data_IF_171984377566
#
_entry.id   IF_171984377566
#
_cell.length_a   1.000
_cell.length_b   1.000
_cell.length_c   1.000
_cell.angle_alpha   90.00
_cell.angle_beta   90.00
_cell.angle_gamma   90.00
#
_symmetry.space_group_name_H-M   'P 1'
#
loop_
_entity.id
_entity.type
_entity.pdbx_description
1 polymer ?
#
# COMPACT_ATOMS: atom_id res chain seq x y z
N UNK A 1 -23.03 -3.87 -13.90
CA UNK A 1 -21.88 -4.21 -14.76
C UNK A 1 -20.17 -3.37 -14.32
N UNK A 2 -20.40 -1.75 -15.29
CA UNK A 2 -18.91 -1.50 -15.00
C UNK A 2 -18.64 -1.52 -13.47
N UNK A 3 -19.71 -1.34 -12.95
CA UNK A 3 -18.71 -1.53 -11.11
C UNK A 3 -18.25 -2.75 -10.72
N UNK A 4 -18.63 -3.94 -11.22
CA UNK A 4 -17.96 -5.32 -11.03
C UNK A 4 -16.75 -5.60 -11.50
N UNK A 5 -16.26 -4.79 -12.68
CA UNK A 5 -15.00 -4.71 -13.33
C UNK A 5 -14.04 -3.90 -12.88
N UNK A 6 -14.91 -3.16 -12.16
CA UNK A 6 -13.70 -2.08 -11.65
C UNK A 6 -13.44 -2.77 -10.20
N UNK A 7 -14.42 -3.38 -9.65
CA UNK A 7 -14.22 -4.57 -8.33
C UNK A 7 -13.06 -5.46 -8.56
N UNK A 8 -13.28 -6.45 -9.76
CA UNK A 8 -12.12 -6.67 -9.97
C UNK A 8 -10.83 -6.72 -10.39
N UNK A 9 -10.69 -5.53 -11.46
CA UNK A 9 -9.81 -4.60 -11.46
C UNK A 9 -8.89 -4.62 -10.00
N UNK A 10 -9.47 -3.81 -9.01
CA UNK A 10 -9.01 -3.43 -7.95
C UNK A 10 -8.25 -4.47 -6.99
N UNK A 11 -9.07 -5.70 -7.36
CA UNK A 11 -8.54 -6.73 -6.48
C UNK A 11 -7.77 -7.69 -6.85
N UNK A 12 -7.26 -7.71 -8.58
CA UNK A 12 -6.43 -8.05 -9.40
C UNK A 12 -4.89 -7.16 -9.44
N UNK A 13 -5.31 -6.38 -8.71
CA UNK A 13 -3.90 -5.14 -8.93
C UNK A 13 -3.51 -5.50 -7.25
N UNK A 14 -4.09 -5.21 -6.41
CA UNK A 14 -4.07 -5.52 -5.17
C UNK A 14 -3.60 -7.11 -4.70
N UNK A 15 -4.18 -8.25 -5.19
CA UNK A 15 -3.14 -9.52 -5.04
C UNK A 15 -2.17 -9.47 -5.95
N UNK A 16 -2.01 -8.94 -7.34
CA UNK A 16 -0.67 -8.26 -8.07
C UNK A 16 0.44 -8.33 -6.86
N UNK A 17 -0.10 -6.96 -7.21
CA UNK A 17 1.06 -5.95 -6.25
C UNK A 17 1.18 -5.87 -4.88
N UNK A 18 0.18 -6.45 -4.34
CA UNK A 18 0.40 -6.42 -2.94
C UNK A 18 1.27 -7.90 -2.85
N UNK A 19 0.98 -8.78 -3.03
CA UNK A 19 1.67 -10.14 -3.56
C UNK A 19 3.26 -9.84 -3.49
N UNK A 20 3.42 -9.44 -4.57
CA UNK A 20 4.69 -8.90 -5.05
C UNK A 20 5.56 -7.74 -4.00
N UNK A 21 5.11 -6.69 -3.35
CA UNK A 21 5.24 -5.90 -2.70
C UNK A 21 5.12 -7.06 -0.78
N UNK A 22 4.20 -7.64 -1.02
CA UNK A 22 4.67 -8.33 0.11
C UNK A 22 5.95 -9.64 0.20
N UNK A 23 6.05 -9.95 -0.44
CA UNK A 23 6.75 -11.28 -0.86
C UNK A 23 8.55 -9.92 -0.40
N UNK A 24 8.65 -9.03 -0.95
CA UNK A 24 9.44 -8.12 -0.88
C UNK A 24 10.08 -8.09 0.46
N UNK A 25 8.82 -7.14 0.91
CA UNK A 25 8.85 -6.99 2.32
C UNK A 25 9.16 -7.95 3.45
N UNK A 26 8.49 -9.43 3.61
CA UNK A 26 8.87 -10.40 3.82
C UNK A 26 10.43 -10.43 4.00
N UNK A 27 11.16 -10.53 2.89
CA UNK A 27 12.37 -10.87 2.62
C UNK A 27 13.36 -9.59 3.66
N UNK A 28 13.27 -8.46 3.34
CA UNK A 28 13.75 -7.32 3.97
C UNK A 28 13.28 -7.43 5.12
N UNK A 29 12.40 -8.16 6.00
CA UNK A 29 12.38 -7.99 7.26
C UNK A 29 12.87 -9.27 7.80
N UNK A 30 13.00 -10.26 7.10
CA UNK A 30 13.66 -11.40 7.29
C UNK A 30 14.98 -11.39 7.66
N UNK A 31 15.29 -10.49 7.82
CA UNK A 31 17.05 -9.46 7.91
C UNK A 31 17.32 -9.39 9.29
N UNK A 32 17.31 -10.56 9.82
CA UNK A 32 18.33 -10.68 11.39
C UNK A 32 18.12 -9.58 12.58
N UNK A 33 17.46 -8.88 12.43
CA UNK A 33 17.01 -7.54 13.71
C UNK A 33 15.86 -7.18 13.71
N UNK A 34 14.84 -7.65 12.97
CA UNK A 34 13.29 -7.36 13.04
C UNK A 34 12.26 -8.04 13.13
N UNK A 35 12.01 -8.39 14.23
CA UNK A 35 10.67 -9.18 15.02
C UNK A 35 9.56 -9.30 13.88
N UNK A 36 9.02 -10.61 13.14
CA UNK A 36 8.86 -11.04 13.10
C UNK A 36 6.77 -10.62 13.23
N UNK A 37 6.77 -9.84 14.01
CA UNK A 37 5.43 -9.81 15.06
C UNK A 37 5.33 -8.34 14.35
N UNK A 38 6.13 -7.59 14.28
CA UNK A 38 5.81 -6.33 13.13
C UNK A 38 5.75 -6.13 11.93
N UNK A 39 5.57 -7.50 11.32
CA UNK A 39 5.38 -7.95 9.53
C UNK A 39 4.04 -7.00 8.72
N UNK A 40 2.96 -7.09 9.89
CA UNK A 40 1.92 -6.46 9.54
C UNK A 40 1.95 -5.27 9.31
N UNK A 41 2.96 -4.53 10.25
CA UNK A 41 2.66 -3.18 9.55
C UNK A 41 3.69 -2.80 8.42
N UNK A 42 4.38 -3.66 7.57
CA UNK A 42 5.06 -3.43 6.33
C UNK A 42 3.37 -3.65 5.35
N UNK A 43 2.89 -4.78 5.40
CA UNK A 43 1.64 -5.23 4.50
C UNK A 43 0.47 -3.61 4.80
N UNK A 44 0.38 -3.29 5.98
CA UNK A 44 -0.66 -2.04 6.15
C UNK A 44 0.44 -1.08 5.41
N UNK A 45 1.00 -0.92 5.26
CA UNK A 45 2.30 -0.05 4.43
C UNK A 45 1.73 0.12 3.18
N UNK A 46 2.16 -1.04 2.34
CA UNK A 46 1.77 -1.28 1.34
C UNK A 46 -0.01 -1.39 0.35
N UNK A 47 -0.63 -1.62 1.66
CA UNK A 47 -2.02 -1.26 1.19
C UNK A 47 -2.31 0.26 1.33
N UNK A 48 -1.57 1.24 1.78
CA UNK A 48 -2.03 2.67 1.95
C UNK A 48 -1.43 3.26 1.13
N UNK A 49 -0.23 2.53 0.39
CA UNK A 49 0.56 3.21 -0.93
C UNK A 49 -0.31 2.26 -2.08
N UNK A 50 -0.84 1.67 -2.23
CA UNK A 50 -1.52 0.68 -3.16
C UNK A 50 -2.66 1.72 -3.51
N UNK A 51 -3.48 1.97 -1.90
CA UNK A 51 -4.55 3.08 -2.77
C UNK A 51 -4.37 4.02 -3.41
N UNK A 52 -3.12 4.71 -2.48
CA UNK A 52 -2.90 5.90 -3.15
C UNK A 52 -2.91 5.97 -4.70
N UNK A 53 -2.03 4.52 -5.06
CA UNK A 53 -1.45 4.82 -6.13
C UNK A 53 -2.86 4.65 -7.34
N UNK A 54 -3.90 3.86 -6.92
CA UNK A 54 -5.13 3.56 -7.48
C UNK A 54 -5.89 4.36 -7.53
N UNK A 55 -5.63 5.44 -6.14
CA UNK A 55 -7.25 6.63 -6.83
C UNK A 55 -6.37 7.80 -7.06
N UNK A 56 -5.33 7.85 -7.35
CA UNK A 56 -4.82 9.26 -7.92
C UNK A 56 -4.12 8.92 -9.79
N UNK A 57 -4.00 7.55 -9.97
CA UNK A 57 -3.05 7.17 -11.40
C UNK A 57 -4.04 5.70 -11.89
N UNK A 58 -4.56 4.87 -11.04
CA UNK A 58 -5.22 3.54 -12.21
C UNK A 58 -6.62 3.94 -12.28
N UNK A 59 -7.31 4.77 -11.11
CA UNK A 59 -8.49 4.60 -10.84
C UNK A 59 -9.21 5.38 -12.58
N UNK A 60 -8.55 6.46 -12.94
CA UNK A 60 -8.53 7.31 -13.63
C UNK A 60 -8.62 6.62 -15.28
N UNK A 61 -7.90 5.80 -15.28
CA UNK A 61 -7.86 4.68 -16.63
C UNK A 61 -8.59 3.72 -16.51
N UNK A 62 -9.81 3.55 -15.83
CA UNK A 62 -11.02 2.67 -14.99
C UNK A 62 -11.92 3.16 -16.09
N UNK A 63 -12.67 2.32 -16.15
CA UNK A 63 -14.26 2.11 -16.87
C UNK A 63 -15.59 2.76 -16.03
N UNK A 64 -15.01 3.50 -14.79
CA UNK A 64 -15.79 3.93 -13.93
C UNK A 64 -15.47 5.11 -14.48
N UNK A 65 -16.95 6.23 -15.36
CA UNK A 65 -16.08 7.97 -15.80
C UNK A 65 -17.24 8.95 -14.85
N UNK A 66 -17.57 8.41 -13.46
CA UNK A 66 -18.44 8.80 -12.88
C UNK A 66 -18.29 9.85 -11.90
N UNK A 67 -18.65 10.93 -10.93
CA UNK A 67 -18.41 11.45 -9.39
C UNK A 67 -18.08 10.40 -8.78
N UNK A 68 -16.45 10.28 -8.39
CA UNK A 68 -15.61 9.64 -7.95
C UNK A 68 -14.82 9.28 -7.93
N UNK A 69 -13.78 9.50 -9.52
CA UNK A 69 -13.00 9.51 -10.55
C UNK A 69 -11.48 11.02 -10.24
N UNK A 70 -12.23 11.94 -8.93
CA UNK A 70 -10.98 12.37 -8.63
C UNK A 70 -9.96 12.09 -7.91
N UNK A 71 -8.65 12.77 -7.82
CA UNK A 71 -7.60 12.55 -7.50
C UNK A 71 -7.80 12.94 -6.03
N UNK A 72 -6.67 12.23 -5.02
CA UNK A 72 -7.06 12.31 -3.69
C UNK A 72 -6.17 14.27 -4.19
N UNK A 73 -6.54 15.04 -3.41
CA UNK A 73 -5.95 16.21 -3.12
C UNK A 73 -4.25 16.58 -2.73
N UNK A 74 -3.46 17.37 -3.05
CA UNK A 74 -2.06 17.30 -3.18
C UNK A 74 -1.33 16.73 -1.51
N UNK A 75 -1.87 17.39 -0.63
CA UNK A 75 -2.06 16.97 0.45
C UNK A 75 -2.24 15.97 1.42
N UNK A 76 -3.55 15.24 1.00
CA UNK A 76 -3.78 13.56 1.21
C UNK A 76 -3.06 13.13 0.48
N UNK A 77 -2.54 13.00 -0.57
CA UNK A 77 -1.61 12.03 -1.22
C UNK A 77 -0.32 12.20 -0.73
N UNK A 78 -0.04 13.75 -0.14
CA UNK A 78 1.70 13.16 0.51
C UNK A 78 1.58 12.87 2.29
N UNK A 79 0.21 13.06 2.61
CA UNK A 79 0.00 12.90 4.17
C UNK A 79 0.27 11.12 4.26
N UNK A 80 -0.75 10.79 3.55
CA UNK A 80 -0.88 9.24 3.19
C UNK A 80 0.83 8.46 2.79
N UNK A 81 1.32 9.02 1.59
CA UNK A 81 2.70 8.49 1.18
C UNK A 81 3.32 8.34 2.31
N UNK A 82 3.79 9.75 3.23
CA UNK A 82 4.90 9.68 4.20
C UNK A 82 3.92 8.67 5.57
N UNK A 83 2.65 8.79 5.62
CA UNK A 83 2.69 7.30 6.71
C UNK A 83 2.66 6.21 6.45
N UNK A 84 2.37 5.70 5.19
CA UNK A 84 2.87 4.71 4.39
C UNK A 84 4.40 4.13 4.84
N UNK A 85 5.64 5.27 4.58
CA UNK A 85 7.03 5.30 4.79
C UNK A 85 7.03 5.36 6.17
N UNK A 86 6.25 5.54 6.76
CA UNK A 86 6.90 5.87 8.51
C UNK A 86 6.28 4.73 9.20
N UNK A 87 5.29 3.70 8.33
CA UNK A 87 4.83 2.28 8.91
C UNK A 87 5.90 1.45 8.08
N UNK A 88 6.10 1.10 7.25
CA UNK A 88 7.33 0.52 6.59
C UNK A 88 8.60 0.67 7.21
N UNK A 89 9.07 1.77 7.50
CA UNK A 89 10.51 2.15 8.18
C UNK A 89 10.16 1.67 10.09
N UNK A 90 8.99 1.51 10.52
CA UNK A 90 8.74 1.59 11.94
C UNK A 90 9.21 0.24 12.39
N UNK A 91 9.17 -1.13 11.96
CA UNK A 91 9.99 -2.28 12.15
C UNK A 91 11.38 -2.18 12.61
N UNK A 92 12.15 -1.66 11.86
CA UNK A 92 13.43 -1.55 11.86
C UNK A 92 13.57 -0.71 13.20
N UNK A 93 12.99 0.90 13.30
CA UNK A 93 13.37 1.71 14.25
C UNK A 93 12.88 0.94 15.59
N UNK A 94 11.93 0.26 16.03
CA UNK A 94 11.16 -0.96 16.98
C UNK A 94 12.79 -1.78 17.39
N UNK A 95 12.93 -2.20 15.91
CA UNK A 95 14.10 -3.86 16.42
C UNK A 95 15.30 -3.41 16.68
N UNK A 96 16.06 -1.85 16.22
CA UNK A 96 16.69 -0.91 16.81
C UNK A 96 16.93 -0.57 17.78
N UNK A 97 15.77 -0.17 18.66
CA UNK A 97 15.76 -0.06 20.76
C UNK A 97 15.73 -1.20 21.15
N UNK A 98 15.07 -2.19 20.67
CA UNK A 98 14.97 -3.64 21.62
C UNK A 98 16.13 -4.28 21.54
N UNK A 99 17.33 -3.81 20.61
CA UNK A 99 18.79 -4.38 20.96
C UNK A 99 19.57 -3.82 21.37
#
# INVERSE_FOLDING_TARGET
MRVILELLRIILIFAILGGLLGELVHHLYATDAIHTDFEWLGGVAILVLLFVLYRNKLQISGWYKGKGTEKLSPGITRTLIGCSIFLFVSPFIIGWIQV
#
